data_IF_691660557706
#
_entry.id   IF_691660557706
#
_cell.length_a   1.000
_cell.length_b   1.000
_cell.length_c   1.000
_cell.angle_alpha   90.00
_cell.angle_beta   90.00
_cell.angle_gamma   90.00
#
_symmetry.space_group_name_H-M   'P 1'
#
loop_
_entity.id
_entity.type
_entity.pdbx_description
1 polymer ?
#
# COMPACT_ATOMS: atom_id res chain seq x y z
N UNK A 1 5.73 -16.53 -4.90
CA UNK A 1 6.63 -15.92 -5.23
C UNK A 1 7.69 -16.02 -5.28
N UNK A 2 8.86 -15.48 -6.04
CA UNK A 2 10.35 -16.19 -6.57
C UNK A 2 11.45 -14.55 -6.69
N UNK A 3 11.66 -14.16 -5.79
CA UNK A 3 12.60 -12.78 -5.51
C UNK A 3 13.72 -13.60 -5.73
N UNK A 4 14.54 -13.31 -7.03
CA UNK A 4 16.06 -13.25 -6.70
C UNK A 4 16.81 -11.54 -5.96
N UNK A 5 17.64 -12.02 -5.08
CA UNK A 5 18.29 -10.93 -4.53
C UNK A 5 20.14 -11.29 -4.35
N UNK A 6 20.73 -9.77 -4.60
CA UNK A 6 21.90 -10.03 -4.96
C UNK A 6 22.34 -9.00 -3.52
N UNK A 7 23.34 -9.68 -2.46
CA UNK A 7 23.88 -9.03 -2.06
C UNK A 7 25.45 -8.46 -2.12
N UNK A 8 25.95 -7.91 -0.82
CA UNK A 8 27.34 -7.30 -1.67
C UNK A 8 28.69 -7.08 -0.01
N UNK A 9 29.34 -7.57 -0.45
CA UNK A 9 30.69 -7.61 0.29
C UNK A 9 31.40 -6.85 -0.15
N UNK A 10 31.35 -6.42 -1.13
CA UNK A 10 32.51 -5.65 -2.19
C UNK A 10 33.46 -4.64 -1.98
N UNK A 11 32.57 -3.69 -0.37
CA UNK A 11 33.20 -2.93 0.14
C UNK A 11 34.04 -3.37 1.30
N UNK A 12 34.25 -4.22 1.48
CA UNK A 12 35.08 -4.99 2.74
C UNK A 12 36.48 -4.92 2.31
N UNK A 13 37.10 -4.10 3.41
CA UNK A 13 38.45 -3.56 3.15
C UNK A 13 39.00 -4.39 4.21
N UNK A 14 40.57 -4.19 4.39
CA UNK A 14 41.80 -4.98 5.01
C UNK A 14 42.63 -4.11 4.62
N UNK A 15 43.19 -3.42 5.75
CA UNK A 15 44.35 -2.58 6.30
C UNK A 15 45.67 -2.85 5.85
N UNK A 16 45.63 -4.44 5.75
CA UNK A 16 47.23 -5.29 5.66
C UNK A 16 47.03 -5.55 3.91
N UNK A 17 45.98 -5.22 3.30
CA UNK A 17 46.01 -6.03 2.09
C UNK A 17 45.96 -7.38 1.80
N UNK A 18 45.21 -7.90 2.82
CA UNK A 18 45.21 -9.57 2.45
C UNK A 18 44.09 -9.74 2.08
N UNK A 19 44.18 -11.11 1.51
CA UNK A 19 43.21 -11.89 0.99
C UNK A 19 41.37 -12.33 1.76
N UNK A 20 40.17 -11.30 1.94
CA UNK A 20 39.55 -11.79 2.58
C UNK A 20 38.68 -12.65 1.82
N UNK A 21 38.22 -13.87 3.09
CA UNK A 21 37.13 -14.76 2.78
C UNK A 21 35.68 -13.84 3.33
N UNK A 22 34.71 -14.62 2.85
CA UNK A 22 33.27 -14.10 3.71
C UNK A 22 32.37 -15.06 4.38
N UNK A 23 31.71 -14.42 5.54
CA UNK A 23 30.59 -15.56 5.73
C UNK A 23 29.43 -14.47 5.97
N UNK A 24 28.18 -15.09 5.07
CA UNK A 24 26.93 -14.51 4.72
C UNK A 24 26.07 -15.82 5.69
N UNK A 25 25.78 -15.48 6.81
CA UNK A 25 24.34 -16.02 7.49
C UNK A 25 23.23 -15.54 7.34
N UNK A 26 21.96 -16.16 7.47
CA UNK A 26 20.20 -15.96 7.02
C UNK A 26 20.32 -16.25 8.80
N UNK A 27 19.94 -14.34 9.39
CA UNK A 27 19.97 -14.43 10.89
C UNK A 27 18.35 -14.73 11.24
N UNK A 28 17.57 -14.34 10.31
CA UNK A 28 15.79 -14.45 10.43
C UNK A 28 15.13 -14.48 8.80
N UNK A 29 14.11 -15.40 8.84
CA UNK A 29 13.38 -15.63 7.98
C UNK A 29 11.67 -15.48 8.31
N UNK A 30 10.74 -15.16 7.26
CA UNK A 30 9.39 -15.11 7.89
C UNK A 30 8.83 -16.08 8.52
N UNK A 31 9.11 -17.59 8.39
CA UNK A 31 8.41 -18.68 8.59
C UNK A 31 9.32 -19.55 9.63
N UNK A 32 10.42 -18.47 10.72
CA UNK A 32 11.40 -18.82 11.73
C UNK A 32 10.27 -19.63 13.11
N UNK A 33 9.05 -20.18 13.04
CA UNK A 33 8.79 -20.73 13.77
C UNK A 33 8.42 -22.33 13.95
N UNK A 34 8.81 -22.89 13.04
CA UNK A 34 9.49 -24.45 12.67
C UNK A 34 9.71 -25.48 11.88
N UNK A 35 10.45 -24.66 10.59
CA UNK A 35 10.97 -25.59 9.88
C UNK A 35 12.80 -24.77 9.30
N UNK A 36 12.87 -25.93 8.46
CA UNK A 36 14.30 -25.88 8.59
C UNK A 36 14.44 -24.82 7.56
N UNK A 37 16.00 -23.99 7.95
CA UNK A 37 16.03 -22.14 7.79
C UNK A 37 16.82 -22.95 6.17
N UNK A 38 16.29 -22.48 5.32
CA UNK A 38 16.49 -22.64 4.08
C UNK A 38 18.35 -22.36 4.11
N UNK A 39 19.04 -23.43 4.80
CA UNK A 39 20.45 -22.94 5.12
C UNK A 39 21.20 -22.31 3.77
N UNK A 40 21.64 -20.98 3.99
CA UNK A 40 22.13 -20.56 3.07
C UNK A 40 23.63 -21.27 2.22
N UNK A 41 23.84 -21.54 1.61
CA UNK A 41 24.10 -23.26 0.93
C UNK A 41 26.01 -22.81 1.66
N UNK A 42 26.34 -23.44 2.10
CA UNK A 42 27.84 -23.00 2.76
C UNK A 42 28.48 -22.99 1.26
N UNK A 43 28.12 -22.89 0.18
CA UNK A 43 28.94 -22.27 -1.26
C UNK A 43 28.48 -21.31 -1.70
N UNK A 44 27.58 -20.37 -1.15
CA UNK A 44 27.11 -19.57 -1.42
C UNK A 44 27.73 -18.30 -0.79
N UNK A 45 27.42 -18.59 1.03
CA UNK A 45 28.47 -17.83 1.82
C UNK A 45 29.45 -17.13 2.20
N UNK A 46 30.68 -18.05 1.25
CA UNK A 46 31.72 -17.55 1.05
C UNK A 46 31.83 -16.69 -0.06
N UNK A 47 30.93 -16.79 -1.18
CA UNK A 47 30.84 -15.46 -2.62
C UNK A 47 30.79 -13.62 -2.08
N UNK A 48 31.71 -13.09 -3.13
CA UNK A 48 31.69 -11.33 -2.29
C UNK A 48 30.43 -11.21 -2.39
N UNK A 49 29.50 -10.98 -3.95
CA UNK A 49 28.23 -10.81 -4.32
C UNK A 49 27.18 -11.90 -4.27
N UNK A 50 26.73 -13.03 -3.29
CA UNK A 50 25.69 -14.07 -3.79
C UNK A 50 24.28 -13.50 -4.15
N UNK A 51 23.90 -14.54 -4.90
CA UNK A 51 22.24 -14.39 -5.39
C UNK A 51 22.03 -15.25 -4.90
N UNK A 52 20.47 -14.59 -4.03
CA UNK A 52 19.71 -15.51 -3.33
C UNK A 52 18.15 -16.08 -3.59
N UNK A 53 18.07 -16.53 -3.82
CA UNK A 53 16.36 -17.21 -3.68
C UNK A 53 15.36 -16.89 -3.13
N UNK A 54 14.27 -16.13 -2.67
CA UNK A 54 13.14 -16.11 -1.77
C UNK A 54 12.04 -16.16 -2.27
N UNK A 55 11.66 -17.26 -1.64
CA UNK A 55 10.16 -17.70 -2.17
C UNK A 55 9.28 -17.15 -1.24
N UNK A 56 9.10 -16.68 -0.09
CA UNK A 56 8.21 -16.85 0.92
C UNK A 56 8.56 -14.85 0.89
N UNK A 57 7.15 -14.18 1.02
CA UNK A 57 7.15 -12.78 1.33
C UNK A 57 7.36 -12.30 3.27
N UNK A 58 8.10 -11.56 3.37
CA UNK A 58 7.93 -11.07 4.70
C UNK A 58 9.77 -10.80 5.15
N UNK A 59 10.45 -10.44 5.92
CA UNK A 59 11.34 -9.87 6.42
C UNK A 59 12.46 -11.03 6.77
N UNK A 60 13.53 -10.94 5.96
CA UNK A 60 14.91 -11.64 6.08
C UNK A 60 15.83 -10.84 6.56
N UNK A 61 16.63 -11.13 7.44
CA UNK A 61 18.09 -10.27 7.93
C UNK A 61 19.22 -11.09 7.60
N UNK A 62 19.88 -10.58 7.03
CA UNK A 62 21.66 -11.53 6.97
C UNK A 62 22.37 -10.71 7.93
N UNK A 63 23.38 -11.50 8.21
CA UNK A 63 24.95 -10.99 8.45
C UNK A 63 26.16 -11.12 7.74
N UNK A 64 27.10 -10.34 7.42
CA UNK A 64 28.46 -10.73 6.68
C UNK A 64 28.93 -10.93 7.86
N UNK A 65 30.15 -11.53 7.93
CA UNK A 65 31.39 -11.36 8.79
C UNK A 65 32.52 -11.73 7.63
N UNK A 66 33.38 -10.76 7.72
CA UNK A 66 35.00 -10.96 6.88
C UNK A 66 35.81 -11.50 7.49
N UNK A 67 36.86 -12.03 6.63
CA UNK A 67 38.41 -12.60 7.48
C UNK A 67 39.11 -12.51 6.82
N UNK A 68 40.08 -12.10 7.55
CA UNK A 68 41.36 -11.47 6.65
C UNK A 68 42.42 -12.71 6.74
N UNK A 69 42.43 -14.28 7.42
CA UNK A 69 43.17 -15.21 6.92
C UNK A 69 43.85 -15.45 9.10
N UNK A 70 43.20 -14.36 9.45
CA UNK A 70 43.92 -14.69 10.93
C UNK A 70 42.74 -13.73 11.91
N UNK A 71 41.97 -13.24 11.60
CA UNK A 71 40.81 -12.58 12.83
C UNK A 71 39.39 -12.43 12.07
N UNK A 72 38.50 -12.24 12.48
CA UNK A 72 36.96 -12.19 11.95
C UNK A 72 36.49 -10.66 12.24
N UNK A 73 35.80 -10.00 11.43
CA UNK A 73 35.57 -8.80 11.57
C UNK A 73 34.34 -8.84 12.59
N UNK A 74 33.96 -7.81 13.17
CA UNK A 74 32.68 -7.43 13.62
C UNK A 74 31.04 -7.79 12.95
N UNK A 75 30.36 -8.78 12.64
CA UNK A 75 29.56 -9.00 11.63
C UNK A 75 28.50 -7.61 11.62
N UNK A 76 28.36 -7.26 10.19
CA UNK A 76 27.24 -6.58 9.61
C UNK A 76 26.14 -6.61 9.08
N UNK A 77 24.88 -5.98 9.18
CA UNK A 77 23.55 -6.87 8.93
C UNK A 77 23.29 -6.26 7.68
N UNK A 78 22.12 -6.71 7.54
CA UNK A 78 21.22 -5.99 5.81
C UNK A 78 19.55 -6.66 6.29
N UNK A 79 18.66 -5.82 6.25
CA UNK A 79 17.24 -6.15 6.09
C UNK A 79 16.44 -6.27 4.88
N UNK A 80 16.15 -7.25 4.38
CA UNK A 80 15.63 -7.52 3.06
C UNK A 80 13.84 -7.52 3.34
N UNK A 81 13.16 -7.34 2.70
CA UNK A 81 11.55 -7.25 2.49
C UNK A 81 10.98 -7.76 1.10
N UNK A 82 11.01 -9.11 1.19
CA UNK A 82 10.34 -9.38 0.17
C UNK A 82 9.03 -10.06 -0.23
N UNK A 83 8.22 -9.17 -0.88
CA UNK A 83 6.81 -9.42 -0.67
C UNK A 83 6.44 -8.40 0.25
N UNK A 84 6.87 -7.25 0.78
CA UNK A 84 6.59 -6.86 1.86
C UNK A 84 6.69 -5.19 1.85
N UNK A 85 5.98 -4.46 2.05
CA UNK A 85 6.69 -3.00 1.69
C UNK A 85 6.43 -2.20 3.15
N UNK A 86 7.12 -1.13 3.12
CA UNK A 86 7.21 0.07 4.47
C UNK A 86 6.66 1.35 3.79
N UNK A 87 5.53 1.85 4.31
CA UNK A 87 4.54 2.92 3.60
C UNK A 87 4.28 3.94 4.98
N UNK A 88 4.75 4.92 5.28
CA UNK A 88 4.18 5.96 6.05
C UNK A 88 3.72 5.03 7.48
N UNK A 89 4.81 4.33 7.99
CA UNK A 89 4.84 3.64 9.50
C UNK A 89 3.99 2.58 9.31
N UNK A 90 3.43 2.02 8.36
CA UNK A 90 2.69 0.50 7.71
C UNK A 90 3.96 -0.18 7.15
N UNK A 91 3.21 -1.33 7.18
CA UNK A 91 3.85 -2.89 6.25
C UNK A 91 2.73 -3.41 5.85
N UNK A 92 2.77 -3.17 4.35
CA UNK A 92 1.80 -3.51 3.38
C UNK A 92 2.72 -4.78 2.94
N UNK A 93 2.02 -6.09 2.76
CA UNK A 93 2.46 -7.39 1.85
C UNK A 93 1.46 -7.09 0.25
N UNK A 94 1.96 -7.55 -0.60
CA UNK A 94 1.69 -7.74 -2.19
C UNK A 94 0.76 -9.07 -2.28
N UNK A 95 -0.57 -8.77 -3.11
CA UNK A 95 -1.31 -9.81 -3.89
C UNK A 95 -0.78 -10.06 -5.45
N UNK A 96 -0.94 -10.88 -6.27
CA UNK A 96 -1.50 -11.11 -7.39
C UNK A 96 -2.70 -11.40 -7.88
N UNK A 97 -2.94 -10.61 -8.75
CA UNK A 97 -4.36 -10.32 -9.30
C UNK A 97 -4.59 -11.73 -9.62
N UNK A 98 -5.59 -13.06 -9.87
CA UNK A 98 -6.08 -14.46 -10.54
C UNK A 98 -6.76 -13.71 -12.40
N UNK A 99 -6.69 -12.63 -12.41
CA UNK A 99 -7.96 -12.00 -13.21
C UNK A 99 -7.22 -11.42 -14.28
N UNK A 100 -5.75 -10.35 -13.98
CA UNK A 100 -5.23 -9.74 -14.94
C UNK A 100 -3.73 -9.90 -14.54
N UNK A 101 -3.37 -10.87 -14.06
CA UNK A 101 -2.20 -10.90 -13.83
C UNK A 101 -1.56 -9.73 -12.98
N UNK A 102 -2.08 -8.68 -12.43
CA UNK A 102 -1.55 -7.47 -11.99
C UNK A 102 -1.53 -7.33 -10.44
N UNK A 103 -0.05 -6.74 -10.19
CA UNK A 103 0.26 -6.70 -8.73
C UNK A 103 -0.66 -5.54 -7.76
N UNK A 104 -0.89 -5.65 -6.82
CA UNK A 104 -1.80 -4.64 -5.89
C UNK A 104 -1.40 -4.94 -4.39
N UNK A 105 -1.38 -3.92 -3.48
CA UNK A 105 -1.28 -4.46 -2.10
C UNK A 105 -2.23 -4.88 -1.17
N UNK A 106 -1.51 -5.62 -0.39
CA UNK A 106 -2.77 -6.98 0.44
C UNK A 106 -3.66 -6.20 1.60
N UNK A 107 -3.49 -4.90 1.75
CA UNK A 107 -4.68 -4.34 2.25
C UNK A 107 -4.47 -2.41 2.15
N UNK A 108 -5.90 -2.14 2.59
CA UNK A 108 -5.91 -0.46 2.09
C UNK A 108 -5.25 0.35 3.17
N UNK A 109 -4.74 1.39 2.30
CA UNK A 109 -3.35 2.80 2.71
C UNK A 109 -4.08 2.84 4.54
N UNK A 110 -3.17 2.75 5.28
CA UNK A 110 -3.85 2.86 6.42
C UNK A 110 -3.80 1.60 7.42
N UNK A 111 -4.23 0.63 6.64
CA UNK A 111 -4.41 -0.74 7.48
C UNK A 111 -3.73 -1.23 8.22
N UNK A 112 -3.54 -1.76 9.69
CA UNK A 112 -2.70 -2.40 10.15
C UNK A 112 -2.78 -4.10 9.55
N UNK A 113 -3.58 -4.70 9.26
CA UNK A 113 -3.37 -6.08 8.85
C UNK A 113 -4.50 -6.47 7.59
N UNK A 114 -4.21 -7.39 6.98
CA UNK A 114 -5.41 -7.83 5.80
C UNK A 114 -6.29 -8.24 6.48
N UNK A 115 -7.40 -8.31 5.97
CA UNK A 115 -8.90 -8.05 6.23
C UNK A 115 -9.02 -9.58 7.03
N UNK A 116 -9.37 -9.80 7.84
CA UNK A 116 -9.95 -11.00 8.84
C UNK A 116 -11.62 -11.77 8.36
N UNK A 117 -11.88 -10.32 8.09
CA UNK A 117 -14.22 -10.23 8.03
C UNK A 117 -14.30 -8.87 7.01
N UNK A 118 -15.25 -8.59 6.73
CA UNK A 118 -15.73 -7.73 6.08
C UNK A 118 -15.76 -6.05 6.76
N UNK A 119 -16.14 -6.81 8.08
CA UNK A 119 -16.24 -6.01 9.05
C UNK A 119 -14.70 -5.75 10.29
N UNK A 120 -14.12 -6.32 9.97
CA UNK A 120 -12.72 -5.92 10.64
C UNK A 120 -11.91 -4.62 10.73
N UNK A 121 -12.68 -3.84 12.02
CA UNK A 121 -12.28 -2.34 11.98
C UNK A 121 -10.67 -2.34 12.08
N UNK A 122 -9.39 -2.93 11.97
CA UNK A 122 -8.43 -3.34 12.02
C UNK A 122 -8.12 -3.03 10.38
N UNK A 123 -8.43 -3.50 9.79
CA UNK A 123 -7.68 -3.79 7.85
C UNK A 123 -8.68 -2.63 7.11
N UNK A 124 -9.70 -1.88 7.67
CA UNK A 124 -10.00 -0.68 6.92
C UNK A 124 -9.19 0.23 6.22
N UNK A 125 -8.37 0.74 6.85
CA UNK A 125 -7.80 2.00 6.41
C UNK A 125 -8.01 3.09 6.77
N UNK A 126 -7.17 3.97 6.19
CA UNK A 126 -7.34 5.59 6.56
C UNK A 126 -8.84 5.85 5.16
N UNK A 127 -9.40 7.32 5.46
CA UNK A 127 -10.22 7.81 4.97
C UNK A 127 -10.36 9.12 4.08
N UNK A 128 -9.37 9.26 2.85
CA UNK A 128 -9.10 9.98 2.15
C UNK A 128 -10.12 11.01 1.35
N UNK A 129 -9.76 12.10 1.30
CA UNK A 129 -10.70 13.10 0.35
C UNK A 129 -9.72 13.58 -0.90
N UNK A 130 -10.36 13.21 -1.72
CA UNK A 130 -10.32 12.93 -3.33
C UNK A 130 -8.83 13.81 -4.08
N UNK A 131 -8.11 12.84 -4.40
CA UNK A 131 -6.55 13.17 -4.81
C UNK A 131 -5.79 14.28 -3.80
N UNK A 132 -5.53 14.05 -2.58
CA UNK A 132 -5.22 14.50 -1.11
C UNK A 132 -3.95 13.63 -1.21
N UNK A 133 -3.08 14.01 -0.53
CA UNK A 133 -2.11 13.24 0.56
C UNK A 133 -2.05 13.02 1.44
N UNK A 134 -1.67 11.88 2.43
CA UNK A 134 -1.21 11.90 3.44
C UNK A 134 -0.84 13.02 4.33
N UNK A 135 -1.85 13.75 4.96
CA UNK A 135 -1.10 15.26 6.02
C UNK A 135 -1.95 14.65 6.92
N UNK A 136 -2.61 14.02 7.71
CA UNK A 136 -3.12 13.57 9.10
C UNK A 136 -5.04 13.59 8.52
N UNK A 137 -5.18 14.10 7.63
CA UNK A 137 -6.69 14.36 7.77
C UNK A 137 -7.57 12.99 7.20
N UNK A 138 -6.87 11.84 6.81
CA UNK A 138 -7.55 11.04 6.37
C UNK A 138 -7.70 10.05 7.57
N UNK A 139 -7.09 9.92 8.92
CA UNK A 139 -7.47 9.51 10.02
C UNK A 139 -8.75 10.21 10.63
N UNK A 140 -9.39 8.92 11.09
CA UNK A 140 -10.79 9.58 11.88
C UNK A 140 -11.33 9.88 12.85
N UNK A 141 -9.93 10.07 13.42
CA UNK A 141 -9.78 10.91 14.82
C UNK A 141 -9.53 12.62 14.24
N UNK A 142 -8.40 12.78 13.57
CA UNK A 142 -8.96 14.19 12.77
C UNK A 142 -9.93 14.99 13.14
N UNK A 143 -9.48 16.42 13.00
CA UNK A 143 -9.92 17.69 13.67
C UNK A 143 -10.99 18.01 12.10
N UNK A 144 -11.71 18.63 12.19
CA UNK A 144 -12.66 19.31 10.89
C UNK A 144 -12.84 20.29 10.82
N UNK A 145 -12.42 20.95 9.34
CA UNK A 145 -12.94 22.64 9.25
C UNK A 145 -14.12 22.63 8.34
N UNK A 146 -14.68 23.83 8.00
CA UNK A 146 -15.52 24.12 6.74
C UNK A 146 -14.51 24.91 6.03
N UNK A 147 -13.57 25.54 6.58
CA UNK A 147 -12.51 26.26 5.51
C UNK A 147 -12.20 25.19 4.30
N UNK A 148 -12.44 25.54 2.89
CA UNK A 148 -12.08 25.31 2.18
C UNK A 148 -10.62 25.89 1.38
N UNK A 149 -10.08 24.53 1.08
CA UNK A 149 -8.22 24.78 1.03
C UNK A 149 -8.41 25.75 -0.19
N UNK A 150 -7.35 26.36 -0.57
CA UNK A 150 -7.14 27.42 -1.79
C UNK A 150 -5.88 26.73 -2.45
N UNK A 151 -4.98 25.83 -1.90
CA UNK A 151 -4.20 25.02 -2.72
C UNK A 151 -4.35 23.41 -2.73
N UNK A 152 -4.19 22.83 -3.28
CA UNK A 152 -4.38 20.86 -3.59
C UNK A 152 -3.03 21.04 -3.27
N UNK A 153 -1.95 21.31 -2.54
CA UNK A 153 -0.34 20.54 -2.21
C UNK A 153 -0.47 21.16 -0.50
N UNK A 154 -0.76 22.06 -0.35
CA UNK A 154 -0.58 22.52 1.12
C UNK A 154 -1.99 22.85 1.60
N UNK A 155 -2.69 22.10 2.79
CA UNK A 155 -3.62 22.10 2.85
C UNK A 155 -4.17 22.18 4.25
N UNK A 156 -2.97 21.08 5.26
CA UNK A 156 -2.94 21.24 6.85
C UNK A 156 -3.79 19.77 7.12
N UNK A 157 -3.86 19.50 8.19
CA UNK A 157 -4.43 18.01 8.72
C UNK A 157 -5.70 17.99 9.07
N UNK A 158 -6.70 18.84 9.11
CA UNK A 158 -8.01 18.94 8.90
C UNK A 158 -8.54 18.23 7.97
N UNK A 159 -9.52 17.05 8.26
CA UNK A 159 -10.77 17.08 7.26
C UNK A 159 -11.68 18.27 6.69
N UNK A 160 -12.17 18.44 5.97
CA UNK A 160 -12.77 19.49 5.52
C UNK A 160 -13.94 19.32 5.08
N UNK A 161 -14.98 19.99 5.59
CA UNK A 161 -16.30 19.27 5.14
C UNK A 161 -16.98 20.88 4.29
N UNK A 162 -17.35 19.93 3.36
CA UNK A 162 -18.05 21.28 2.37
C UNK A 162 -19.83 20.89 2.06
N UNK A 163 -20.34 21.44 2.81
CA UNK A 163 -21.98 21.46 2.49
C UNK A 163 -22.67 22.03 0.69
N UNK A 164 -22.02 22.82 0.87
CA UNK A 164 -22.68 23.53 -0.26
C UNK A 164 -21.95 23.32 -1.76
N UNK A 165 -22.65 23.75 -3.00
CA UNK A 165 -21.73 23.38 -4.20
C UNK A 165 -21.37 24.08 -4.55
N UNK A 166 -19.80 23.47 -4.53
CA UNK A 166 -20.00 22.25 -5.59
C UNK A 166 -19.47 21.02 -5.01
N UNK A 167 -19.28 20.74 -3.16
CA UNK A 167 -18.81 19.95 -2.26
C UNK A 167 -18.00 19.05 -2.86
N UNK A 168 -16.82 20.17 -2.95
CA UNK A 168 -15.67 19.59 -2.77
C UNK A 168 -14.92 20.41 -1.83
N UNK A 169 -13.72 19.87 -1.21
CA UNK A 169 -12.33 20.03 -0.22
C UNK A 169 -11.83 21.30 -0.57
N UNK A 170 -11.83 21.51 -1.58
CA UNK A 170 -10.70 22.68 -2.30
C UNK A 170 -11.86 23.95 -3.18
N UNK A 171 -11.09 24.99 -3.32
CA UNK A 171 -11.33 25.68 -4.27
C UNK A 171 -10.97 26.11 -5.80
N UNK A 172 -9.94 25.04 -5.40
CA UNK A 172 -9.13 24.80 -6.90
C UNK A 172 -9.69 23.47 -7.70
N UNK A 173 -8.68 23.75 -8.63
CA UNK A 173 -8.40 22.45 -9.55
C UNK A 173 -10.05 21.73 -9.63
N UNK A 174 -10.67 22.50 -10.25
CA UNK A 174 -12.52 22.12 -10.16
C UNK A 174 -12.32 20.91 -11.07
N UNK A 175 -11.24 21.06 -12.54
CA UNK A 175 -11.28 19.63 -13.14
C UNK A 175 -10.82 18.44 -12.77
N UNK A 176 -10.25 18.48 -11.39
CA UNK A 176 -9.82 17.29 -10.57
C UNK A 176 -8.36 16.85 -11.31
N UNK A 177 -7.72 17.90 -12.63
CA UNK A 177 -6.92 17.12 -13.53
C UNK A 177 -5.43 17.02 -12.71
N UNK A 178 -5.39 18.14 -12.00
CA UNK A 178 -3.95 18.24 -10.89
C UNK A 178 -3.84 17.32 -10.11
N UNK A 179 -5.20 16.84 -9.63
CA UNK A 179 -5.27 16.23 -8.31
C UNK A 179 -5.15 14.44 -8.41
N UNK A 180 -6.13 14.17 -9.59
CA UNK A 180 -5.90 13.15 -10.85
C UNK A 180 -4.55 12.49 -11.45
N UNK A 181 -3.85 13.17 -11.61
CA UNK A 181 -2.23 13.09 -12.04
C UNK A 181 -1.48 13.06 -10.69
N UNK A 182 -1.67 13.82 -9.43
CA UNK A 182 -0.66 13.61 -8.11
C UNK A 182 -1.46 12.09 -7.47
N UNK A 183 -2.38 11.17 -8.00
CA UNK A 183 -2.86 10.16 -7.87
C UNK A 183 -2.49 8.65 -8.79
N UNK A 184 -2.19 9.25 -9.74
CA UNK A 184 -1.33 8.51 -10.80
C UNK A 184 0.38 8.77 -10.61
N UNK A 185 0.89 9.46 -9.74
CA UNK A 185 1.99 9.19 -9.59
C UNK A 185 2.67 7.92 -8.90
N UNK A 186 4.07 7.29 -9.36
CA UNK A 186 4.18 6.29 -8.51
C UNK A 186 6.32 6.14 -7.71
N UNK A 187 6.46 7.99 -8.18
CA UNK A 187 7.45 8.11 -7.31
C UNK A 187 7.97 8.14 -5.66
N UNK A 188 6.25 7.34 -4.88
CA UNK A 188 6.29 7.81 -3.86
C UNK A 188 5.82 8.73 -2.72
N UNK A 189 5.58 10.17 -4.20
CA UNK A 189 5.64 11.43 -3.38
C UNK A 189 4.04 11.53 -3.19
N UNK A 190 3.10 10.43 -3.97
CA UNK A 190 1.57 10.63 -3.30
C UNK A 190 1.04 9.82 -2.53
N UNK A 191 -0.19 9.09 -2.24
CA UNK A 191 -0.83 8.33 -1.23
C UNK A 191 -0.28 7.12 -1.19
N UNK A 192 0.15 6.57 -2.69
CA UNK A 192 1.03 5.27 -2.44
C UNK A 192 2.27 4.92 -2.30
N UNK A 193 2.75 3.93 -2.38
CA UNK A 193 4.44 4.03 -2.15
C UNK A 193 4.83 4.14 -3.21
N UNK A 194 6.41 3.81 -3.18
CA UNK A 194 7.37 4.46 -4.69
C UNK A 194 7.18 2.69 -5.64
N UNK A 195 6.71 2.70 -6.76
CA UNK A 195 6.70 1.74 -7.79
C UNK A 195 4.61 1.52 -7.63
N UNK A 196 3.97 1.73 -6.67
CA UNK A 196 2.50 1.83 -6.72
C UNK A 196 1.93 3.51 -6.61
N UNK A 197 0.87 3.57 -7.53
CA UNK A 197 -0.08 4.54 -7.64
C UNK A 197 -1.48 3.78 -6.94
N UNK A 198 -2.27 4.94 -6.68
CA UNK A 198 -4.11 4.93 -7.01
C UNK A 198 -4.43 3.99 -8.34
N UNK A 199 -5.17 3.17 -8.26
CA UNK A 199 -5.76 2.48 -9.53
C UNK A 199 -6.30 3.44 -10.56
N UNK A 200 -7.09 3.21 -11.51
CA UNK A 200 -8.23 3.29 -12.30
C UNK A 200 -9.16 2.86 -12.04
N UNK A 201 -10.25 3.70 -12.04
CA UNK A 201 -12.11 2.81 -12.12
C UNK A 201 -11.87 1.31 -13.28
N UNK A 202 -11.58 1.79 -14.38
CA UNK A 202 -11.40 0.36 -15.08
C UNK A 202 -10.47 -1.03 -14.76
N UNK A 203 -9.49 -0.34 -14.15
CA UNK A 203 -8.59 -1.21 -13.17
C UNK A 203 -9.21 -2.01 -12.25
N UNK A 204 -10.07 -1.03 -11.65
CA UNK A 204 -10.49 -1.22 -10.13
C UNK A 204 -11.72 -2.49 -10.68
N UNK A 205 -12.63 -2.22 -11.99
CA UNK A 205 -13.45 -3.32 -12.23
C UNK A 205 -13.13 -4.67 -12.88
N UNK A 206 -12.12 -4.46 -13.26
CA UNK A 206 -11.39 -6.23 -14.10
C UNK A 206 -10.81 -6.86 -12.37
N UNK A 207 -10.50 -6.10 -11.47
CA UNK A 207 -10.33 -6.71 -10.51
C UNK A 207 -11.92 -7.21 -9.59
N UNK A 208 -12.96 -6.66 -10.14
CA UNK A 208 -14.01 -7.12 -8.84
C UNK A 208 -15.34 -6.85 -9.74
N UNK A 209 -16.22 -5.98 -10.25
CA UNK A 209 -17.72 -6.06 -10.96
C UNK A 209 -17.14 -6.42 -12.26
N UNK A 210 -16.23 -6.92 -12.80
CA UNK A 210 -15.96 -7.42 -14.40
C UNK A 210 -15.64 -9.00 -14.19
N UNK A 211 -15.27 -9.05 -13.03
CA UNK A 211 -14.06 -10.29 -13.09
C UNK A 211 -15.82 -11.62 -12.90
N UNK A 212 -15.06 -12.90 -13.67
CA UNK A 212 -15.86 -13.59 -13.84
C UNK A 212 -16.04 -14.65 -12.81
N UNK A 213 -15.67 -14.38 -11.73
CA UNK A 213 -15.85 -15.26 -10.09
C UNK A 213 -16.40 -13.96 -8.86
N UNK A 214 -17.03 -12.65 -9.38
CA UNK A 214 -17.99 -11.80 -9.26
C UNK A 214 -19.36 -11.81 -9.17
N UNK A 215 -19.94 -11.91 -8.25
CA UNK A 215 -21.30 -11.90 -8.16
C UNK A 215 -21.98 -10.80 -8.01
N UNK A 216 -22.28 -10.42 -6.69
CA UNK A 216 -22.79 -8.87 -6.71
C UNK A 216 -22.49 -8.86 -4.76
N UNK A 217 -21.93 -8.03 -4.53
CA UNK A 217 -22.15 -7.52 -2.65
C UNK A 217 -21.17 -7.10 -2.10
N UNK A 218 -21.07 -6.77 -0.64
CA UNK A 218 -19.93 -6.79 0.35
C UNK A 218 -19.15 -8.12 0.48
N UNK A 219 -19.65 -9.13 0.87
CA UNK A 219 -19.43 -10.41 1.17
C UNK A 219 -18.70 -10.81 0.10
N UNK A 220 -19.12 -10.81 -1.35
CA UNK A 220 -17.93 -11.03 -2.05
C UNK A 220 -17.15 -10.06 -2.56
N UNK A 221 -16.91 -8.54 -2.59
CA UNK A 221 -15.55 -8.15 -2.05
C UNK A 221 -14.79 -8.36 -0.90
N UNK A 222 -15.55 -9.37 0.18
CA UNK A 222 -14.63 -9.43 1.11
C UNK A 222 -13.62 -10.40 0.49
N UNK A 223 -14.21 -11.74 -0.53
CA UNK A 223 -13.87 -13.19 -0.67
C UNK A 223 -12.95 -13.21 -1.70
N UNK A 224 -13.17 -11.88 -2.31
CA UNK A 224 -12.66 -11.75 -3.53
C UNK A 224 -10.91 -11.54 -2.71
N UNK A 225 -10.25 -11.59 -3.93
CA UNK A 225 -8.55 -11.63 -3.91
C UNK A 225 -8.10 -10.48 -2.88
N UNK A 226 -8.41 -9.69 -3.21
CA UNK A 226 -8.23 -8.35 -2.71
C UNK A 226 -8.61 -8.51 -1.37
N UNK A 227 -10.00 -8.81 -0.85
CA UNK A 227 -10.33 -8.57 0.52
C UNK A 227 -10.78 -7.46 0.59
N UNK A 228 -11.71 -6.90 0.12
CA UNK A 228 -11.93 -4.99 0.10
C UNK A 228 -13.25 -5.43 2.04
N UNK A 229 -13.17 -4.47 2.48
CA UNK A 229 -13.62 -4.36 3.93
C UNK A 229 -14.64 -3.44 3.54
N UNK A 230 -15.91 -3.76 4.38
CA UNK A 230 -16.73 -2.47 4.46
C UNK A 230 -16.42 -1.95 5.47
N UNK A 231 -15.25 -0.81 4.93
CA UNK A 231 -14.62 0.58 5.74
C UNK A 231 -15.30 1.57 5.81
N UNK A 232 -16.61 1.46 5.34
CA UNK A 232 -17.87 2.70 5.48
C UNK A 232 -16.91 4.24 4.66
N UNK A 233 -17.67 5.34 5.29
CA UNK A 233 -16.70 6.40 4.69
C UNK A 233 -17.02 7.56 5.90
N UNK A 234 -15.86 8.41 5.22
CA UNK A 234 -15.90 9.73 6.25
C UNK A 234 -16.83 10.94 5.33
N UNK A 235 -17.88 11.52 5.86
CA UNK A 235 -19.27 12.11 4.86
C UNK A 235 -18.44 13.45 4.84
N UNK A 236 -18.40 14.08 3.25
CA UNK A 236 -17.55 14.84 3.59
C UNK A 236 -18.55 16.30 3.47
N UNK A 237 -19.75 16.32 4.34
CA UNK A 237 -21.06 17.06 4.73
C UNK A 237 -20.89 17.51 6.03
N UNK A 238 -20.61 16.42 7.07
CA UNK A 238 -20.76 16.39 8.06
C UNK A 238 -19.11 16.24 8.86
N UNK A 239 -18.52 15.43 8.32
CA UNK A 239 -16.86 14.77 8.96
C UNK A 239 -17.42 13.63 9.96
N UNK A 240 -18.34 13.08 9.92
CA UNK A 240 -19.27 11.98 10.52
C UNK A 240 -18.67 10.37 9.97
N UNK A 241 -18.32 9.80 10.68
CA UNK A 241 -17.74 8.03 9.86
C UNK A 241 -18.74 7.65 9.73
N UNK A 242 -19.47 7.47 8.68
CA UNK A 242 -20.77 6.55 8.19
C UNK A 242 -20.41 5.23 8.17
N UNK A 243 -21.22 4.32 8.22
CA UNK A 243 -21.84 3.23 8.19
C UNK A 243 -20.78 2.13 8.06
N UNK A 244 -20.23 1.96 9.04
CA UNK A 244 -18.44 1.03 8.94
C UNK A 244 -19.68 -0.16 9.28
N UNK A 245 -18.79 -1.63 8.61
CA UNK A 245 -19.10 -2.60 8.91
C UNK A 245 -20.18 -2.97 7.91
N UNK A 246 -20.96 -1.71 7.17
CA UNK A 246 -22.59 -1.84 6.33
C UNK A 246 -21.99 -1.90 4.53
N UNK A 247 -21.03 -0.90 4.15
CA UNK A 247 -20.63 -0.34 3.21
C UNK A 247 -19.50 -0.33 2.63
N UNK A 248 -18.42 0.05 1.35
CA UNK A 248 -17.57 0.48 1.39
C UNK A 248 -17.32 1.57 0.33
N UNK A 249 -16.85 2.52 0.20
CA UNK A 249 -16.26 3.13 -1.22
C UNK A 249 -14.88 2.83 -1.44
N UNK A 250 -13.90 2.48 -2.50
CA UNK A 250 -12.53 2.36 -3.15
C UNK A 250 -12.62 3.54 -4.01
N UNK A 251 -11.46 4.67 -3.80
CA UNK A 251 -11.39 5.44 -4.56
C UNK A 251 -10.11 5.20 -5.66
N UNK A 252 -10.83 6.10 -7.22
CA UNK A 252 -9.99 5.61 -8.11
C UNK A 252 -9.38 6.67 -8.05
N UNK A 253 -7.98 6.95 -9.21
CA UNK A 253 -7.06 8.14 -9.53
C UNK A 253 -8.35 8.82 -10.83
N UNK A 254 -9.60 8.23 -11.31
CA UNK A 254 -10.54 8.45 -12.29
C UNK A 254 -11.14 9.47 -11.91
N UNK A 255 -11.53 10.58 -13.38
CA UNK A 255 -12.26 11.90 -12.29
C UNK A 255 -12.96 11.96 -13.61
N UNK A 256 -14.03 13.02 -13.34
CA UNK A 256 -14.62 13.54 -14.76
C UNK A 256 -14.38 15.56 -14.31
N UNK A 257 -14.17 15.80 -15.60
CA UNK A 257 -13.48 16.83 -15.46
C UNK A 257 -14.50 18.42 -15.49
N UNK A 258 -15.98 18.04 -15.32
CA UNK A 258 -16.88 19.23 -15.59
C UNK A 258 -17.57 18.99 -14.00
N UNK A 259 -17.03 18.01 -13.14
CA UNK A 259 -17.96 17.49 -11.86
C UNK A 259 -17.03 17.55 -11.02
N UNK A 260 -17.32 18.03 -9.58
CA UNK A 260 -16.74 17.93 -8.11
C UNK A 260 -16.68 16.48 -7.42
N UNK A 261 -17.32 15.39 -8.70
CA UNK A 261 -17.14 14.08 -7.86
C UNK A 261 -16.14 13.24 -8.84
N UNK A 262 -15.55 12.04 -8.78
CA UNK A 262 -14.77 11.30 -8.64
C UNK A 262 -14.79 9.69 -8.79
N UNK A 263 -14.31 9.22 -9.40
CA UNK A 263 -15.38 7.62 -9.24
C UNK A 263 -14.22 6.73 -8.36
N UNK A 264 -15.10 5.48 -7.92
CA UNK A 264 -14.84 4.47 -6.67
C UNK A 264 -15.62 3.61 -7.11
N UNK A 265 -15.75 2.75 -6.77
CA UNK A 265 -16.32 1.24 -6.93
C UNK A 265 -17.01 1.51 -5.18
N UNK A 266 -17.96 0.90 -5.35
CA UNK A 266 -19.04 0.86 -4.37
C UNK A 266 -19.45 -0.10 -3.62
N UNK A 267 -19.39 -0.89 -2.37
CA UNK A 267 -20.18 -2.26 -2.12
C UNK A 267 -20.89 -2.11 -0.98
N UNK A 268 -22.12 -2.61 -1.40
CA UNK A 268 -22.74 -3.00 -0.24
C UNK A 268 -23.99 -4.28 -0.15
N UNK A 269 -24.55 -4.17 1.12
CA UNK A 269 -25.02 -5.67 1.28
C UNK A 269 -24.87 -6.54 -0.07
N UNK A 270 -25.70 -6.32 -1.14
CA UNK A 270 -26.07 -6.85 -2.04
C UNK A 270 -26.30 -5.99 -3.26
N UNK A 271 -25.19 -5.59 -3.54
CA UNK A 271 -25.13 -4.47 -4.53
C UNK A 271 -23.56 -4.25 -4.58
N UNK A 272 -23.35 -3.43 -5.86
CA UNK A 272 -21.49 -3.33 -6.35
C UNK A 272 -21.47 -2.69 -7.39
N UNK A 273 -21.47 -1.64 -7.43
CA UNK A 273 -21.16 -1.23 -8.72
C UNK A 273 -19.87 0.18 -9.09
N UNK A 274 -19.71 0.54 -9.93
CA UNK A 274 -18.74 2.04 -10.43
C UNK A 274 -19.27 3.53 -9.85
N UNK A 275 -18.86 4.28 -9.38
CA UNK A 275 -20.60 5.39 -9.17
C UNK A 275 -19.11 6.51 -9.40
N UNK A 276 -19.79 7.68 -9.25
CA UNK A 276 -19.26 9.00 -8.81
C UNK A 276 -19.54 9.50 -7.54
N UNK A 277 -18.66 9.64 -6.74
CA UNK A 277 -19.10 10.44 -5.46
C UNK A 277 -18.40 11.50 -4.89
N UNK A 278 -18.76 12.95 -4.39
CA UNK A 278 -18.39 13.99 -4.39
C UNK A 278 -16.83 13.91 -3.95
N UNK A 279 -15.80 14.79 -3.94
CA UNK A 279 -14.39 14.57 -4.00
C UNK A 279 -14.52 14.96 -2.41
N UNK A 280 -15.13 15.54 -1.86
CA UNK A 280 -14.60 16.08 -0.10
C UNK A 280 -15.35 14.98 0.65
N UNK A 281 -16.29 13.46 0.32
CA UNK A 281 -16.32 12.44 1.13
C UNK A 281 -14.34 11.83 1.45
N UNK A 282 -13.92 11.46 2.54
CA UNK A 282 -13.11 10.32 2.40
C UNK A 282 -13.22 8.82 2.31
N UNK A 283 -12.52 8.53 1.62
CA UNK A 283 -13.06 6.79 1.57
C UNK A 283 -11.45 6.19 1.34
N UNK A 284 -11.20 5.12 1.15
CA UNK A 284 -10.81 4.11 1.20
C UNK A 284 -9.78 4.34 0.13
N UNK A 285 -8.50 3.86 -0.10
CA UNK A 285 -7.69 3.47 -1.03
C UNK A 285 -6.90 2.50 -1.18
N UNK A 286 -7.03 2.16 -2.22
CA UNK A 286 -6.05 0.25 -2.35
C UNK A 286 -5.11 0.71 -3.34
N UNK A 287 -4.10 0.36 -3.74
CA UNK A 287 -2.67 0.70 -4.70
C UNK A 287 -2.46 -0.78 -5.30
N UNK A 288 -2.30 -0.14 -6.15
CA UNK A 288 -1.56 -1.03 -7.73
C UNK A 288 -0.05 -0.64 -8.00
N UNK A 289 0.45 -1.63 -8.04
CA UNK A 289 2.15 -1.62 -8.95
C UNK A 289 1.85 -1.61 -10.27
N UNK A 290 2.63 -0.39 -10.49
CA UNK A 290 2.85 0.42 -11.97
C UNK A 290 3.42 -0.64 -12.62
#
# INVERSE_FOLDING_TARGET
MNTTIALSGKLSIDSDIDTLTYDWKLISSPTNQNSSVPSFENNISTIVNPSIRLDQSGEYIFSLTVNDGTVDSVSDTVTIYVGILQHKGYVYGTVKSPFTDRIWLDRNIGASRVCTAYNDTQCYGDNFQWGRNADGHEKLSSATTTTLASDVNIVGASFIKNISSPRDWTTTDSSGSIRGSNWSKTDGSSVCPVGYRVPTINELKEETIDSSDYTDGRTEAFNNFLKFPSAGDRKGSTGINGSRGTYSYIWSSTFTESSSKSYAIFFLTDTSHATNIYRANGNSIRCIKH
#
